data_IF_105662510862
#
_entry.id   IF_105662510862
#
_cell.length_a   1.000
_cell.length_b   1.000
_cell.length_c   1.000
_cell.angle_alpha   90.00
_cell.angle_beta   90.00
_cell.angle_gamma   90.00
#
_symmetry.space_group_name_H-M   'P 1'
#
loop_
_entity.id
_entity.type
_entity.pdbx_description
1 polymer ?
#
# COMPACT_ATOMS: atom_id res chain seq x y z
N UNK A 1 36.48 28.91 23.37
CA UNK A 1 35.75 28.21 23.71
C UNK A 1 35.11 27.72 23.22
N UNK A 2 34.67 27.51 23.35
CA UNK A 2 34.24 26.45 22.86
C UNK A 2 32.72 26.44 22.48
N UNK A 3 32.57 26.38 22.31
CA UNK A 3 31.68 25.63 21.81
C UNK A 3 30.90 24.92 21.87
N UNK A 4 30.26 24.95 22.10
CA UNK A 4 28.92 24.53 22.56
C UNK A 4 28.42 24.27 21.64
N UNK A 5 28.34 23.34 21.66
CA UNK A 5 27.73 22.86 20.36
C UNK A 5 26.49 22.37 20.72
N UNK A 6 25.68 22.07 20.63
CA UNK A 6 24.85 21.68 20.76
C UNK A 6 24.24 20.95 19.96
N UNK A 7 23.78 20.26 19.52
CA UNK A 7 23.09 19.88 19.55
C UNK A 7 22.04 19.36 19.69
N UNK A 8 21.63 19.48 19.36
CA UNK A 8 20.62 19.49 18.90
C UNK A 8 20.10 18.24 18.86
N UNK A 9 19.55 17.88 18.73
CA UNK A 9 18.67 16.87 19.15
C UNK A 9 17.69 17.08 18.61
N UNK A 10 17.77 16.46 17.26
CA UNK A 10 16.56 16.43 16.68
C UNK A 10 15.88 15.58 17.36
N UNK A 11 15.08 15.79 17.48
CA UNK A 11 14.17 15.09 17.79
C UNK A 11 12.86 14.59 16.65
N UNK A 12 13.22 14.04 16.52
CA UNK A 12 12.38 13.36 15.94
C UNK A 12 11.19 12.90 15.68
N UNK A 13 10.29 13.08 15.71
CA UNK A 13 8.69 13.06 16.38
C UNK A 13 8.67 12.06 15.43
N UNK A 14 8.37 10.90 15.89
CA UNK A 14 7.91 9.80 14.68
C UNK A 14 6.68 9.84 15.29
N UNK A 15 5.40 9.85 14.49
CA UNK A 15 4.54 9.91 15.24
C UNK A 15 3.97 8.42 14.49
N UNK A 16 4.11 7.97 15.38
CA UNK A 16 3.24 6.59 15.16
C UNK A 16 1.89 6.48 15.31
N UNK A 17 1.95 5.55 15.35
CA UNK A 17 0.29 5.06 15.57
C UNK A 17 -0.79 5.11 15.03
N UNK A 18 -0.34 6.29 13.66
CA UNK A 18 -0.87 6.25 12.44
C UNK A 18 -1.58 5.17 11.94
N UNK A 19 -2.80 4.39 12.17
CA UNK A 19 -3.04 3.44 11.11
C UNK A 19 -3.64 3.75 9.56
N UNK A 20 -2.68 5.13 9.14
CA UNK A 20 -3.64 5.24 7.78
C UNK A 20 -2.44 4.88 6.62
N UNK A 21 -2.42 4.15 5.90
CA UNK A 21 -1.68 3.81 4.71
C UNK A 21 -1.81 5.31 3.78
N UNK A 22 -0.72 5.69 3.45
CA UNK A 22 -0.44 7.31 2.85
C UNK A 22 -0.79 6.79 0.85
N UNK A 23 -1.31 7.68 0.54
CA UNK A 23 -0.94 6.95 -1.15
C UNK A 23 0.45 7.67 -1.97
N UNK A 24 0.94 6.94 -1.89
CA UNK A 24 2.17 7.73 -2.77
C UNK A 24 2.47 8.12 -3.86
N UNK A 25 3.02 8.78 -4.48
CA UNK A 25 3.22 9.51 -5.57
C UNK A 25 2.65 9.21 -6.60
N UNK A 26 1.40 9.29 -7.85
CA UNK A 26 1.64 8.46 -9.01
C UNK A 26 0.32 7.41 -8.68
N UNK A 27 0.00 6.70 -7.08
CA UNK A 27 -0.90 6.05 -6.83
C UNK A 27 -2.07 5.84 -7.11
N UNK A 28 -2.60 7.15 -6.92
CA UNK A 28 -4.01 7.85 -6.89
C UNK A 28 -4.75 7.26 -8.75
N UNK A 29 -3.21 7.62 -9.41
CA UNK A 29 -3.64 7.45 -10.86
C UNK A 29 -3.85 6.06 -11.32
N UNK A 30 -3.18 5.04 -10.33
CA UNK A 30 -3.49 3.48 -10.51
C UNK A 30 -5.11 3.16 -10.58
N UNK A 31 -5.25 2.19 -11.50
CA UNK A 31 -6.63 2.07 -11.35
C UNK A 31 -6.83 0.13 -10.95
N UNK A 32 -8.09 -0.31 -10.52
CA UNK A 32 -8.51 -1.61 -9.91
C UNK A 32 -9.67 -2.11 -11.03
N UNK A 33 -8.99 -3.58 -11.64
CA UNK A 33 -9.52 -3.73 -12.35
C UNK A 33 -10.31 -5.51 -11.46
N UNK A 34 -11.40 -5.71 -11.19
CA UNK A 34 -12.02 -6.57 -10.84
C UNK A 34 -11.58 -8.09 -11.62
N UNK A 35 -11.16 -7.93 -12.95
CA UNK A 35 -10.60 -9.28 -13.52
C UNK A 35 -9.49 -9.12 -14.09
N UNK A 36 -8.46 -9.99 -14.76
CA UNK A 36 -7.65 -9.70 -15.73
C UNK A 36 -7.71 -8.59 -17.01
N UNK A 37 -7.11 -7.51 -17.22
CA UNK A 37 -7.50 -6.67 -18.45
C UNK A 37 -6.98 -7.47 -19.20
N UNK A 38 -8.10 -6.51 -20.42
CA UNK A 38 -7.60 -7.59 -21.44
C UNK A 38 -6.67 -5.90 -22.59
N UNK A 39 -5.64 -7.04 -23.24
CA UNK A 39 -4.99 -5.63 -23.98
C UNK A 39 -3.82 -5.50 -22.99
N UNK A 40 -3.97 -5.91 -21.70
CA UNK A 40 -2.97 -4.91 -20.76
C UNK A 40 -1.39 -6.00 -20.48
N UNK A 41 -0.67 -5.56 -20.21
CA UNK A 41 0.70 -6.52 -20.24
C UNK A 41 0.82 -6.81 -18.80
N UNK A 42 1.03 -7.74 -18.15
CA UNK A 42 1.22 -8.47 -16.80
C UNK A 42 2.72 -7.98 -16.27
N UNK A 43 2.65 -6.86 -15.24
CA UNK A 43 3.63 -7.09 -14.31
C UNK A 43 4.31 -7.73 -12.87
N UNK A 44 3.61 -8.70 -13.02
CA UNK A 44 3.66 -9.59 -11.57
C UNK A 44 2.83 -9.47 -10.74
N UNK A 45 3.19 -10.11 -9.70
CA UNK A 45 2.28 -9.75 -8.34
C UNK A 45 2.73 -9.31 -7.36
N UNK A 46 1.98 -8.91 -6.50
CA UNK A 46 2.49 -8.70 -4.82
C UNK A 46 1.45 -8.42 -4.14
N UNK A 47 2.41 -9.18 -2.94
CA UNK A 47 1.51 -9.54 -1.71
C UNK A 47 1.46 -8.20 -1.09
N UNK A 48 0.55 -7.49 -0.24
CA UNK A 48 0.80 -6.73 0.44
C UNK A 48 -0.54 -7.15 2.27
N UNK A 49 -0.32 -6.43 2.90
CA UNK A 49 -0.82 -7.01 4.27
C UNK A 49 -0.97 -5.88 5.38
N UNK A 50 -1.63 -5.94 5.99
CA UNK A 50 -1.82 -4.97 6.96
C UNK A 50 -2.72 -5.49 8.31
N UNK A 51 -2.75 -5.26 9.18
CA UNK A 51 -3.24 -5.84 10.48
C UNK A 51 -4.57 -5.87 11.01
N UNK A 52 -5.17 -7.24 10.58
CA UNK A 52 -6.17 -7.16 10.66
C UNK A 52 -7.65 -7.45 11.82
N UNK A 53 -6.45 -7.34 12.74
CA UNK A 53 -7.10 -7.61 14.12
C UNK A 53 -6.05 -6.95 14.63
N UNK A 54 -6.49 -6.54 16.77
CA UNK A 54 -5.92 -6.10 17.75
C UNK A 54 -6.34 -6.77 19.04
N UNK A 55 -5.59 -7.81 19.54
CA UNK A 55 -5.83 -8.98 20.29
C UNK A 55 -7.76 -9.03 20.19
N UNK A 56 -8.65 -8.84 20.83
CA UNK A 56 -9.29 -9.70 21.02
C UNK A 56 -10.39 -8.95 20.03
N UNK A 57 -10.43 -7.74 19.26
CA UNK A 57 -10.44 -7.04 18.32
C UNK A 57 -10.46 -7.10 17.00
N UNK A 58 -11.04 -7.38 16.08
CA UNK A 58 -11.63 -7.53 14.75
C UNK A 58 -11.06 -5.98 14.21
N UNK A 59 -10.60 -5.72 13.43
CA UNK A 59 -10.19 -4.28 12.46
C UNK A 59 -12.01 -4.21 11.60
N UNK A 60 -12.15 -3.40 11.11
CA UNK A 60 -13.53 -3.10 10.35
C UNK A 60 -13.24 -3.92 8.91
N UNK A 61 -13.85 -4.75 8.22
CA UNK A 61 -13.50 -5.33 7.33
C UNK A 61 -13.10 -4.11 5.54
N UNK A 62 -13.83 -3.42 5.83
CA UNK A 62 -13.69 -2.25 4.98
C UNK A 62 -12.42 -1.74 4.84
N UNK A 63 -12.26 -0.90 6.28
CA UNK A 63 -11.16 -0.38 6.20
C UNK A 63 -9.93 -1.30 6.11
N UNK A 64 -10.14 -2.80 6.39
CA UNK A 64 -8.52 -3.63 6.03
C UNK A 64 -9.00 -3.55 4.60
N UNK A 65 -9.69 -3.73 3.49
CA UNK A 65 -10.08 -3.85 2.36
C UNK A 65 -9.16 -2.43 1.76
N UNK A 66 -9.66 -0.83 2.35
CA UNK A 66 -8.99 -0.13 1.68
C UNK A 66 -7.72 0.00 1.90
N UNK A 67 -7.44 -0.50 3.12
CA UNK A 67 -5.66 -0.11 3.43
C UNK A 67 -4.98 -1.18 2.40
N UNK A 68 -5.52 -2.53 2.14
CA UNK A 68 -4.56 -3.19 1.13
C UNK A 68 -4.74 -2.76 -0.20
N UNK A 69 -5.72 -2.28 -0.57
CA UNK A 69 -6.05 -1.59 -2.27
C UNK A 69 -5.01 -0.33 -1.89
N UNK A 70 -4.66 0.17 -1.07
CA UNK A 70 -3.93 1.57 -1.36
C UNK A 70 -2.52 0.84 -1.06
N UNK A 71 -2.07 0.36 -0.72
CA UNK A 71 -0.63 -0.34 -0.85
C UNK A 71 -0.37 -1.21 -1.91
N UNK A 72 -1.29 -1.97 -2.59
CA UNK A 72 -1.21 -2.46 -3.66
C UNK A 72 -1.04 -1.35 -4.95
N UNK A 73 -1.73 -0.44 -4.70
CA UNK A 73 -1.43 0.85 -5.81
C UNK A 73 -0.32 2.05 -5.39
N UNK A 74 0.21 1.41 -4.32
CA UNK A 74 1.18 2.39 -4.13
C UNK A 74 2.59 1.48 -4.84
N UNK A 75 2.13 0.32 -4.76
CA UNK A 75 3.56 -0.79 -5.41
C UNK A 75 3.59 -0.46 -6.71
N UNK A 76 2.52 -0.44 -7.34
CA UNK A 76 1.53 -0.59 -8.90
C UNK A 76 3.00 0.34 -9.63
N UNK A 77 3.63 1.56 -9.05
CA UNK A 77 4.28 2.50 -9.92
C UNK A 77 5.91 2.03 -10.12
N UNK A 78 5.82 0.99 -9.01
CA UNK A 78 7.64 0.59 -9.17
C UNK A 78 7.87 -0.41 -9.85
N UNK A 79 6.49 -0.88 -10.59
CA UNK A 79 6.71 -2.22 -11.13
C UNK A 79 5.76 -1.86 -12.73
N UNK A 80 6.03 -0.88 -12.95
CA UNK A 80 5.76 0.07 -14.17
C UNK A 80 4.09 -0.54 -14.47
N UNK A 81 3.12 -0.67 -13.68
CA UNK A 81 2.15 -0.91 -13.61
C UNK A 81 0.97 0.48 -13.44
N UNK A 82 -0.23 0.27 -13.80
CA UNK A 82 -1.09 1.40 -14.13
C UNK A 82 -2.32 0.73 -13.52
N UNK A 83 -2.63 -0.47 -13.20
CA UNK A 83 -3.94 -1.04 -13.10
C UNK A 83 -3.20 -2.61 -12.05
N UNK A 84 -3.63 -2.22 -10.60
CA UNK A 84 -4.11 -3.91 -10.25
C UNK A 84 -5.51 -4.17 -9.84
N UNK A 85 -5.10 -5.79 -9.73
CA UNK A 85 -6.06 -6.34 -9.90
C UNK A 85 -6.37 -7.31 -8.51
N UNK A 86 -7.06 -7.39 -7.25
CA UNK A 86 -7.25 -8.28 -6.63
C UNK A 86 -7.48 -9.92 -6.98
N UNK A 87 -6.73 -10.32 -6.08
CA UNK A 87 -6.20 -12.15 -6.77
C UNK A 87 -7.59 -13.06 -6.01
N UNK A 88 -7.03 -13.08 -4.71
CA UNK A 88 -7.82 -14.13 -4.08
C UNK A 88 -7.60 -13.21 -2.58
N UNK A 89 -8.48 -13.41 -1.59
CA UNK A 89 -8.80 -12.90 -0.43
C UNK A 89 -9.31 -11.60 -0.30
N UNK A 90 -9.03 -11.10 0.35
CA UNK A 90 -8.51 -10.97 1.66
C UNK A 90 -8.56 -12.02 3.03
N UNK A 91 -7.39 -12.47 3.56
CA UNK A 91 -7.62 -13.35 4.36
C UNK A 91 -6.86 -12.96 5.68
N UNK A 92 -7.18 -12.56 6.85
CA UNK A 92 -5.84 -12.35 8.13
C UNK A 92 -5.53 -10.96 7.03
N UNK A 93 -5.76 -9.99 6.53
CA UNK A 93 -5.27 -8.81 6.58
C UNK A 93 -4.64 -9.11 5.10
N UNK A 94 -4.23 -10.10 4.71
CA UNK A 94 -3.23 -10.43 3.79
C UNK A 94 -4.16 -10.40 2.32
N UNK A 95 -3.37 -9.68 1.10
CA UNK A 95 -4.11 -10.10 -0.36
C UNK A 95 -3.03 -9.87 -1.18
N UNK A 96 -3.13 -10.63 -1.90
CA UNK A 96 -2.36 -11.14 -3.17
C UNK A 96 -3.44 -9.63 -4.94
N UNK A 97 -2.25 -9.13 -5.67
CA UNK A 97 -3.03 -8.08 -6.51
C UNK A 97 -1.58 -8.75 -7.76
N UNK A 98 -2.40 -8.79 -9.02
CA UNK A 98 -1.73 -9.03 -10.21
C UNK A 98 -1.58 -7.60 -10.33
N UNK A 99 -0.46 -7.11 -11.36
CA UNK A 99 -0.20 -5.73 -11.44
C UNK A 99 -0.27 -5.70 -13.28
N UNK A 100 -0.88 -4.82 -13.65
CA UNK A 100 -0.91 -4.66 -15.29
C UNK A 100 -0.50 -3.40 -15.89
N UNK A 101 -0.24 -3.57 -16.63
CA UNK A 101 0.28 -1.91 -17.56
C UNK A 101 -0.85 -1.79 -18.33
N UNK A 102 -1.49 -0.98 -19.10
CA UNK A 102 -3.06 -0.95 -19.65
C UNK A 102 -2.39 0.03 -20.37
N UNK A 103 -1.98 1.29 -20.08
CA UNK A 103 -1.67 2.30 -20.75
C UNK A 103 -0.25 1.93 -21.99
N UNK A 104 -0.37 2.49 -23.07
CA UNK A 104 0.15 2.00 -24.07
C UNK A 104 1.26 3.89 -24.11
#
# INVERSE_FOLDING_TARGET
>A
MRNAVFVLAAMIATTAGCTWVHMAPGASAVKVATAAPAGCQPRGEVEVSVKAGLGPYERNSLRVHDELETLARNEAPGLAADTVQPLDGPEDGVQRYAMWRCAH
#
